data_IF_409848432379
#
_entry.id   IF_409848432379
#
_cell.length_a   1.000
_cell.length_b   1.000
_cell.length_c   1.000
_cell.angle_alpha   90.00
_cell.angle_beta   90.00
_cell.angle_gamma   90.00
#
_symmetry.space_group_name_H-M   'P 1'
#
loop_
_entity.id
_entity.type
_entity.pdbx_description
1 polymer ?
#
# COMPACT_ATOMS: atom_id res chain seq x y z
N UNK A 1 2.12 -8.02 24.60
CA UNK A 1 2.19 -9.32 23.74
C UNK A 1 1.83 -10.20 22.94
N UNK A 2 0.57 -9.65 21.89
CA UNK A 2 0.68 -9.84 20.83
C UNK A 2 0.98 -9.30 19.23
N UNK A 3 1.30 -7.93 19.76
CA UNK A 3 2.63 -7.11 18.94
C UNK A 3 3.93 -8.01 19.10
N UNK A 4 4.18 -8.11 19.40
CA UNK A 4 5.63 -8.89 19.79
C UNK A 4 5.48 -10.19 18.72
N UNK A 5 4.48 -11.17 18.96
CA UNK A 5 4.14 -12.30 17.99
C UNK A 5 3.88 -11.97 16.78
N UNK A 6 3.19 -10.37 16.35
CA UNK A 6 3.27 -9.99 14.79
C UNK A 6 4.19 -9.39 14.50
N UNK A 7 5.53 -8.62 15.65
CA UNK A 7 6.58 -8.38 14.38
C UNK A 7 7.24 -9.68 14.33
N UNK A 8 7.42 -10.43 15.12
CA UNK A 8 8.33 -11.58 15.37
C UNK A 8 7.99 -12.46 13.94
N UNK A 9 6.39 -12.51 13.41
CA UNK A 9 5.84 -13.06 12.49
C UNK A 9 6.50 -12.54 11.25
N UNK A 10 6.27 -11.20 11.36
CA UNK A 10 6.61 -10.17 10.03
C UNK A 10 8.21 -10.89 9.10
N UNK A 11 8.91 -10.66 10.43
CA UNK A 11 10.04 -11.20 10.31
C UNK A 11 10.67 -12.31 9.98
N UNK A 12 9.75 -13.74 10.09
CA UNK A 12 9.59 -14.56 9.48
C UNK A 12 9.34 -14.96 8.37
N UNK A 13 8.03 -13.77 7.93
CA UNK A 13 7.79 -14.05 6.62
C UNK A 13 8.37 -13.10 5.92
N UNK A 14 8.77 -12.36 5.61
CA UNK A 14 10.30 -11.60 5.34
C UNK A 14 11.36 -12.61 4.34
N UNK A 15 11.76 -13.48 5.58
CA UNK A 15 12.82 -14.28 5.75
C UNK A 15 12.46 -15.10 4.83
N UNK A 16 11.39 -15.60 4.69
CA UNK A 16 10.88 -16.23 3.92
C UNK A 16 10.74 -16.46 2.40
N UNK A 17 9.92 -15.15 2.42
CA UNK A 17 10.10 -14.03 0.86
C UNK A 17 11.53 -13.98 0.07
N UNK A 18 12.49 -13.42 1.18
CA UNK A 18 14.15 -13.47 0.69
C UNK A 18 14.59 -15.06 0.13
N UNK A 19 13.97 -15.96 1.09
CA UNK A 19 14.39 -17.13 0.49
C UNK A 19 13.69 -17.90 -0.91
N UNK A 20 12.61 -17.61 -0.58
CA UNK A 20 11.38 -17.66 -2.04
C UNK A 20 11.68 -16.90 -3.31
N UNK A 21 12.54 -15.99 -3.25
CA UNK A 21 13.19 -14.95 -4.23
C UNK A 21 14.72 -15.51 -4.75
N UNK A 22 15.30 -15.69 -4.07
CA UNK A 22 16.65 -16.60 -4.22
C UNK A 22 16.43 -17.84 -4.75
N UNK A 23 15.52 -18.52 -4.51
CA UNK A 23 15.06 -20.24 -4.64
C UNK A 23 15.03 -19.96 -5.92
N UNK A 24 14.25 -19.53 -6.29
CA UNK A 24 13.36 -19.28 -8.12
C UNK A 24 13.87 -17.85 -9.11
N UNK A 25 15.28 -17.44 -8.49
CA UNK A 25 15.77 -16.20 -9.37
C UNK A 25 14.90 -15.14 -9.72
N UNK A 26 14.35 -15.21 -8.69
CA UNK A 26 13.52 -13.19 -8.94
C UNK A 26 14.27 -12.51 -8.18
N UNK A 27 14.89 -11.64 -8.54
CA UNK A 27 16.01 -10.43 -8.75
C UNK A 27 15.67 -9.27 -9.41
N UNK A 28 15.94 -8.02 -8.87
CA UNK A 28 15.99 -6.81 -9.60
C UNK A 28 17.32 -6.70 -9.68
N UNK A 29 17.14 -6.97 -11.36
CA UNK A 29 19.14 -6.24 -11.66
C UNK A 29 18.92 -5.23 -12.10
N UNK A 30 20.41 -4.63 -11.60
CA UNK A 30 20.53 -3.21 -12.24
C UNK A 30 20.64 -2.76 -13.61
N UNK A 31 20.13 -1.98 -13.63
CA UNK A 31 20.43 -1.09 -15.11
C UNK A 31 20.71 0.38 -15.04
N UNK A 32 20.62 0.83 -16.05
CA UNK A 32 21.36 2.42 -16.18
C UNK A 32 19.94 3.55 -15.35
N UNK A 33 19.00 3.29 -15.46
CA UNK A 33 17.96 3.93 -14.36
C UNK A 33 17.55 3.59 -13.47
N UNK A 34 18.19 2.30 -12.39
CA UNK A 34 17.80 2.34 -11.34
C UNK A 34 19.37 2.43 -10.73
N UNK A 35 18.86 3.57 -9.65
CA UNK A 35 19.76 4.12 -8.35
C UNK A 35 20.87 2.50 -7.84
N UNK A 36 19.93 1.50 -7.55
CA UNK A 36 20.90 0.44 -6.65
C UNK A 36 22.01 -0.15 -7.75
N UNK A 37 22.52 -0.60 -7.64
CA UNK A 37 24.58 -1.45 -7.84
C UNK A 37 24.57 -2.86 -7.90
N UNK A 38 23.79 -3.33 -6.64
CA UNK A 38 23.82 -5.22 -6.54
C UNK A 38 22.21 -5.54 -6.53
N UNK A 39 22.26 -6.89 -7.19
CA UNK A 39 21.30 -7.32 -7.45
C UNK A 39 20.25 -7.56 -5.97
N UNK A 40 19.34 -7.62 -6.47
CA UNK A 40 17.92 -7.60 -4.95
C UNK A 40 17.22 -8.39 -4.89
N UNK A 41 17.01 -9.41 -4.04
CA UNK A 41 15.46 -10.18 -4.06
C UNK A 41 14.70 -9.47 -4.13
N UNK A 42 13.22 -9.52 -5.33
CA UNK A 42 12.43 -8.45 -5.62
C UNK A 42 10.96 -9.28 -4.97
N UNK A 43 10.91 -9.66 -3.84
CA UNK A 43 9.54 -10.58 -3.39
C UNK A 43 9.12 -10.11 -2.19
N UNK A 44 9.54 -9.10 -2.23
CA UNK A 44 9.07 -8.54 -0.54
C UNK A 44 7.70 -8.85 -0.26
N UNK A 45 7.23 -8.21 -1.14
CA UNK A 45 5.50 -8.31 -1.12
C UNK A 45 4.86 -9.48 -0.51
N UNK A 46 5.34 -10.59 -1.59
CA UNK A 46 5.00 -12.19 -0.91
C UNK A 46 4.71 -12.19 0.31
N UNK A 47 5.37 -11.27 1.60
CA UNK A 47 4.87 -11.34 2.74
C UNK A 47 3.98 -10.97 3.00
N UNK A 48 3.27 -9.91 2.09
CA UNK A 48 2.33 -9.25 3.10
C UNK A 48 1.07 -10.29 2.44
N UNK A 49 0.81 -11.10 1.64
CA UNK A 49 -0.34 -12.30 1.39
C UNK A 49 -0.58 -12.75 2.95
N UNK A 50 -0.11 -14.03 3.61
CA UNK A 50 0.28 -14.38 4.78
C UNK A 50 -0.24 -13.53 5.77
N UNK A 51 0.60 -12.03 6.18
CA UNK A 51 -0.07 -11.25 7.30
C UNK A 51 -1.45 -11.28 6.31
N UNK A 52 -2.00 -10.66 5.98
CA UNK A 52 -2.97 -10.22 5.43
C UNK A 52 -4.37 -11.70 6.16
N UNK A 53 -4.22 -12.33 5.15
CA UNK A 53 -4.52 -13.82 6.06
C UNK A 53 -4.69 -14.45 6.68
N UNK A 54 -3.93 -13.94 7.56
CA UNK A 54 -3.96 -13.87 8.82
C UNK A 54 -4.69 -13.22 9.65
N UNK A 55 -4.77 -11.72 9.32
CA UNK A 55 -5.62 -11.05 9.98
C UNK A 55 -7.03 -11.48 9.58
N UNK A 56 -7.20 -11.74 8.81
CA UNK A 56 -8.80 -11.90 8.14
C UNK A 56 -8.68 -13.48 9.29
N UNK A 57 -8.32 -14.43 9.57
CA UNK A 57 -7.94 -15.45 10.46
C UNK A 57 -8.53 -14.90 11.85
N UNK A 58 -8.27 -14.15 12.69
CA UNK A 58 -7.43 -13.34 13.88
C UNK A 58 -8.77 -12.52 14.49
N UNK A 59 -9.31 -11.68 13.38
CA UNK A 59 -10.32 -10.44 14.02
C UNK A 59 -11.77 -10.73 13.05
N UNK A 60 -12.63 -10.55 13.62
CA UNK A 60 -13.94 -10.36 13.42
C UNK A 60 -14.13 -8.77 12.97
N UNK A 61 -13.75 -8.55 11.89
CA UNK A 61 -14.19 -7.13 10.94
C UNK A 61 -15.45 -7.13 10.29
N UNK A 62 -15.39 -6.01 10.52
CA UNK A 62 -17.17 -5.52 9.78
C UNK A 62 -16.95 -5.52 8.41
N UNK A 63 -18.41 -5.63 7.76
CA UNK A 63 -18.32 -6.09 6.00
C UNK A 63 -17.39 -5.29 5.39
N UNK A 64 -17.47 -4.10 5.72
CA UNK A 64 -16.80 -2.90 4.94
C UNK A 64 -15.36 -3.16 5.40
N UNK A 65 -14.68 -3.27 6.59
CA UNK A 65 -13.33 -3.78 7.02
C UNK A 65 -12.81 -5.23 5.86
N UNK A 66 -13.77 -5.99 5.85
CA UNK A 66 -13.25 -6.92 4.87
C UNK A 66 -13.61 -7.13 3.17
N UNK A 67 -13.86 -6.03 2.25
CA UNK A 67 -13.87 -5.53 1.33
C UNK A 67 -12.64 -5.05 1.48
N UNK A 68 -12.40 -3.94 2.27
CA UNK A 68 -11.04 -3.21 2.15
C UNK A 68 -9.74 -4.19 2.28
N UNK A 69 -9.78 -4.48 3.14
CA UNK A 69 -9.03 -5.98 2.90
C UNK A 69 -8.86 -6.65 1.95
N UNK A 70 -10.04 -7.50 0.95
CA UNK A 70 -9.75 -7.92 -0.38
C UNK A 70 -9.34 -6.57 -1.33
N UNK A 71 -9.73 -5.65 -1.70
CA UNK A 71 -9.00 -4.96 -2.25
C UNK A 71 -7.49 -4.65 -2.07
N UNK A 72 -6.78 -4.93 -1.09
CA UNK A 72 -5.60 -4.71 -0.65
C UNK A 72 -4.67 -5.47 -1.25
N UNK A 73 -5.67 -7.26 -1.09
CA UNK A 73 -4.96 -8.40 -1.62
C UNK A 73 -5.03 -8.34 -2.96
N UNK A 74 -5.83 -8.16 -3.68
CA UNK A 74 -5.78 -7.50 -5.13
C UNK A 74 -4.82 -6.73 -6.04
N UNK A 75 -4.39 -5.41 -4.89
CA UNK A 75 -3.37 -4.51 -4.98
C UNK A 75 -2.38 -4.92 -4.90
N UNK A 76 -1.64 -5.96 -4.12
CA UNK A 76 -0.34 -6.30 -3.43
C UNK A 76 -0.72 -7.95 -4.77
N UNK A 77 -1.33 -8.54 -5.35
CA UNK A 77 -1.29 -9.56 -6.60
C UNK A 77 -0.58 -8.86 -7.91
N UNK A 78 -1.37 -7.70 -8.26
CA UNK A 78 -0.85 -6.68 -9.16
C UNK A 78 0.44 -6.16 -9.15
N UNK A 79 1.17 -5.96 -7.57
CA UNK A 79 2.35 -5.39 -7.60
C UNK A 79 3.14 -6.53 -7.81
N UNK A 80 2.81 -7.86 -7.08
CA UNK A 80 3.53 -8.87 -7.76
C UNK A 80 4.18 -9.62 -8.70
N UNK A 81 2.83 -9.27 -9.84
CA UNK A 81 3.06 -9.48 -11.25
C UNK A 81 3.75 -8.54 -11.88
N UNK A 82 3.52 -7.46 -11.56
CA UNK A 82 4.64 -6.26 -11.94
C UNK A 82 6.37 -7.21 -11.38
N UNK A 83 6.65 -7.02 -10.34
CA UNK A 83 7.59 -7.50 -9.89
C UNK A 83 8.39 -8.91 -10.80
N UNK A 84 7.67 -9.53 -11.40
CA UNK A 84 7.68 -10.96 -11.87
C UNK A 84 7.69 -10.40 -13.77
N UNK A 85 7.16 -9.59 -14.25
CA UNK A 85 6.88 -8.99 -15.62
C UNK A 85 7.42 -8.23 -16.50
N UNK A 86 7.49 -7.00 -15.22
CA UNK A 86 7.46 -5.89 -15.45
C UNK A 86 6.27 -5.23 -16.69
N UNK A 87 5.00 -4.76 -15.87
CA UNK A 87 3.98 -4.75 -16.25
C UNK A 87 4.30 -3.39 -17.14
N UNK A 88 3.46 -2.95 -18.32
CA UNK A 88 3.55 -2.10 -19.15
C UNK A 88 2.88 -0.98 -17.78
N UNK A 89 3.38 0.40 -17.37
CA UNK A 89 2.73 1.29 -16.85
C UNK A 89 1.35 1.95 -16.72
N UNK A 90 0.92 1.71 -18.07
CA UNK A 90 -0.53 1.80 -18.43
C UNK A 90 -1.42 0.87 -17.77
N UNK A 91 -0.86 -0.22 -18.55
CA UNK A 91 -1.87 -1.32 -17.81
C UNK A 91 -1.79 -1.70 -16.66
N UNK A 92 -0.52 -0.91 -16.06
CA UNK A 92 -0.42 -0.87 -14.13
C UNK A 92 -1.88 -0.41 -13.52
N UNK A 93 -1.72 1.38 -14.16
CA UNK A 93 -2.59 2.18 -13.72
C UNK A 93 -4.09 1.53 -13.82
N UNK A 94 -4.47 0.82 -15.19
CA UNK A 94 -5.86 0.35 -15.46
C UNK A 94 -6.17 -0.47 -14.61
N UNK A 95 -5.06 -1.78 -13.89
CA UNK A 95 -5.45 -2.69 -13.36
C UNK A 95 -5.60 -1.87 -11.61
N UNK A 96 -5.09 -0.93 -11.42
CA UNK A 96 -5.09 -0.33 -9.87
C UNK A 96 -6.27 0.22 -10.12
N UNK A 97 -6.70 1.15 -11.34
CA UNK A 97 -7.99 1.91 -11.11
C UNK A 97 -9.37 1.06 -10.72
N UNK A 98 -9.44 -0.56 -10.83
CA UNK A 98 -11.02 -1.11 -10.34
C UNK A 98 -10.83 -1.33 -9.01
N UNK A 99 -9.79 -1.95 -7.81
CA UNK A 99 -9.62 -2.14 -6.78
C UNK A 99 -9.94 -0.38 -6.29
N UNK A 100 -9.25 0.65 -6.77
CA UNK A 100 -9.41 1.77 -6.24
C UNK A 100 -10.94 2.49 -6.44
N UNK A 101 -11.42 2.39 -7.65
CA UNK A 101 -12.75 2.50 -7.96
C UNK A 101 -14.14 1.92 -6.47
N UNK A 102 -13.92 0.85 -6.18
CA UNK A 102 -15.01 0.17 -5.46
C UNK A 102 -14.00 0.27 -4.36
N UNK A 103 -13.35 0.32 -4.15
CA UNK A 103 -12.57 0.86 -2.29
C UNK A 103 -13.40 2.59 -2.08
N UNK A 104 -12.92 3.49 -3.31
CA UNK A 104 -13.70 4.71 -2.89
C UNK A 104 -14.67 4.76 -2.65
N UNK A 105 -15.75 4.37 -3.34
CA UNK A 105 -17.31 3.72 -3.65
C UNK A 105 -17.60 3.05 -2.18
N UNK A 106 -17.20 1.93 -1.42
CA UNK A 106 -17.72 1.36 -0.05
C UNK A 106 -16.98 2.10 1.04
N UNK A 107 -16.07 2.59 1.15
CA UNK A 107 -15.28 3.37 1.77
C UNK A 107 -15.51 5.03 1.86
N UNK A 108 -15.75 5.67 1.47
CA UNK A 108 -15.92 6.83 1.20
C UNK A 108 -14.94 8.20 0.02
N UNK A 109 -15.39 9.23 0.04
CA UNK A 109 -14.85 9.96 -0.44
C UNK A 109 -14.08 11.62 0.20
N UNK A 110 -13.16 12.19 0.02
CA UNK A 110 -12.70 13.32 0.32
C UNK A 110 -13.66 14.33 -0.10
N UNK A 111 -14.80 14.90 0.78
CA UNK A 111 -15.90 15.99 0.63
C UNK A 111 -15.28 17.42 0.58
N UNK A 112 -14.50 17.45 1.30
CA UNK A 112 -14.11 18.89 1.42
C UNK A 112 -12.56 18.86 1.39
N UNK A 113 -11.83 20.10 1.25
CA UNK A 113 -10.33 20.33 1.44
C UNK A 113 -9.99 20.99 2.54
N UNK A 114 -10.90 21.09 3.42
CA UNK A 114 -11.06 21.90 4.32
C UNK A 114 -11.51 23.34 4.94
N UNK A 115 -11.11 24.16 5.82
CA UNK A 115 -11.40 25.60 5.88
C UNK A 115 -10.32 26.48 5.44
N UNK A 116 -10.50 27.74 4.69
CA UNK A 116 -9.52 28.16 4.41
C UNK A 116 -10.15 29.38 4.09
N UNK A 117 -9.69 30.39 5.23
CA UNK A 117 -10.45 31.70 5.20
C UNK A 117 -11.53 31.63 6.06
N UNK A 118 -12.18 31.19 7.08
CA UNK A 118 -13.22 30.80 7.07
C UNK A 118 -14.10 30.34 6.35
N UNK A 119 -13.74 30.10 5.13
CA UNK A 119 -14.57 29.20 4.25
C UNK A 119 -14.49 27.76 3.63
N UNK A 120 -15.19 26.93 3.50
CA UNK A 120 -14.77 25.73 3.62
C UNK A 120 -15.10 25.52 1.88
N UNK A 121 -13.78 24.51 1.25
CA UNK A 121 -13.53 24.13 0.13
C UNK A 121 -14.33 23.04 -0.35
N UNK A 122 -15.59 22.91 -0.92
CA UNK A 122 -16.88 21.97 -1.13
C UNK A 122 -16.26 21.19 -2.45
N UNK A 123 -15.37 19.78 -2.10
CA UNK A 123 -15.26 19.46 -3.71
C UNK A 123 -17.08 19.11 -3.85
N UNK A 124 -17.95 19.18 -3.92
CA UNK A 124 -19.57 18.84 -4.33
C UNK A 124 -19.85 17.71 -5.19
N UNK A 125 -19.89 17.35 -6.29
CA UNK A 125 -20.11 16.53 -7.30
C UNK A 125 -18.49 15.94 -8.09
N UNK A 126 -17.40 16.38 -7.58
CA UNK A 126 -16.35 16.13 -7.92
C UNK A 126 -15.20 15.33 -7.14
N UNK A 127 -16.22 15.06 -5.69
CA UNK A 127 -15.88 14.65 -4.91
C UNK A 127 -14.97 12.75 -5.26
N UNK A 128 -15.63 12.25 -5.67
CA UNK A 128 -15.35 10.91 -6.05
C UNK A 128 -14.33 11.00 -6.98
N UNK A 129 -14.28 11.33 -8.20
CA UNK A 129 -13.68 11.91 -9.47
C UNK A 129 -11.69 12.23 -8.55
N UNK A 130 -12.25 13.60 -7.79
CA UNK A 130 -10.72 13.71 -7.01
C UNK A 130 -10.41 12.62 -5.83
N UNK A 131 -10.80 12.17 -5.31
CA UNK A 131 -10.49 10.85 -4.65
C UNK A 131 -9.73 9.80 -5.06
N UNK A 132 -10.25 9.36 -6.33
CA UNK A 132 -9.64 8.00 -7.23
C UNK A 132 -8.71 8.82 -7.73
N UNK A 133 -8.86 9.92 -8.18
CA UNK A 133 -7.19 10.50 -9.42
C UNK A 133 -6.06 10.62 -7.34
N UNK A 134 -6.51 10.81 -6.56
CA UNK A 134 -5.36 11.19 -5.49
C UNK A 134 -5.20 9.79 -5.02
N UNK A 135 -5.87 8.84 -5.11
CA UNK A 135 -5.22 7.46 -4.57
C UNK A 135 -4.42 7.27 -5.30
N UNK A 136 -5.03 7.57 -7.08
CA UNK A 136 -4.01 6.89 -8.10
C UNK A 136 -2.25 7.51 -7.93
N UNK A 137 -3.06 8.83 -7.77
CA UNK A 137 -1.80 9.69 -7.99
C UNK A 137 -0.75 9.16 -6.62
N UNK A 138 -1.21 9.15 -5.06
CA UNK A 138 -0.53 8.79 -4.34
C UNK A 138 0.44 7.13 -4.09
N UNK A 139 -0.45 6.09 -5.03
CA UNK A 139 -0.59 4.90 -5.54
C UNK A 139 1.03 4.79 -6.16
N UNK A 140 0.97 5.70 -7.14
CA UNK A 140 2.10 5.80 -8.39
C UNK A 140 3.44 6.71 -7.61
N UNK A 141 3.17 7.65 -7.02
CA UNK A 141 4.19 8.45 -6.32
C UNK A 141 5.00 7.15 -5.27
N UNK A 142 4.11 6.77 -4.43
CA UNK A 142 5.11 5.80 -3.54
C UNK A 142 5.92 5.00 -4.39
N UNK A 143 5.02 4.15 -5.50
CA UNK A 143 5.96 2.82 -6.25
C UNK A 143 7.36 4.02 -6.89
N UNK A 144 7.54 5.34 -7.21
CA UNK A 144 8.48 5.71 -7.37
C UNK A 144 10.01 6.01 -5.90
N UNK A 145 8.89 6.24 -5.41
CA UNK A 145 10.07 7.02 -3.91
C UNK A 145 10.58 5.22 -3.35
N UNK A 146 9.91 4.16 -3.70
CA UNK A 146 10.16 2.27 -3.81
C UNK A 146 11.77 2.82 -4.60
N UNK A 147 11.98 3.19 -5.33
CA UNK A 147 13.11 2.88 -5.69
C UNK A 147 14.81 3.75 -4.94
N UNK A 148 14.43 4.19 -4.06
CA UNK A 148 15.55 4.52 -2.99
C UNK A 148 15.39 3.50 -1.76
N UNK A 149 16.92 3.29 -1.31
CA UNK A 149 16.38 2.20 -0.06
C UNK A 149 15.92 2.84 1.32
N UNK A 150 15.19 2.27 1.91
CA UNK A 150 14.50 2.74 3.02
C UNK A 150 13.52 4.15 3.24
N UNK A 151 13.54 4.73 1.89
CA UNK A 151 12.84 6.33 2.39
C UNK A 151 11.60 5.64 1.89
N UNK A 152 10.99 5.12 1.38
CA UNK A 152 9.22 4.42 1.15
C UNK A 152 9.14 4.09 2.65
N UNK A 153 10.01 3.37 3.65
CA UNK A 153 9.53 2.31 4.94
C UNK A 153 9.69 3.59 5.99
N UNK A 154 10.50 4.55 5.58
CA UNK A 154 10.64 6.32 6.46
C UNK A 154 9.05 6.65 6.39
N UNK A 155 8.78 7.29 5.18
CA UNK A 155 7.49 7.77 5.13
C UNK A 155 6.15 6.75 5.40
N UNK A 156 6.50 6.05 5.06
CA UNK A 156 5.19 4.88 5.98
C UNK A 156 5.20 5.11 7.55
N UNK A 157 6.30 5.11 8.28
CA UNK A 157 6.42 5.06 9.59
C UNK A 157 5.99 6.23 10.12
N UNK A 158 6.58 7.30 9.56
CA UNK A 158 5.86 8.97 9.78
C UNK A 158 4.50 8.89 9.82
N UNK A 159 4.34 8.68 8.41
CA UNK A 159 2.70 8.49 8.19
C UNK A 159 1.54 8.04 9.46
N UNK A 160 1.91 6.82 9.78
CA UNK A 160 1.56 6.34 10.59
C UNK A 160 1.21 6.34 12.01
N UNK A 161 2.62 7.28 12.29
CA UNK A 161 3.28 7.89 13.79
C UNK A 161 2.21 9.18 13.56
N UNK A 162 2.43 10.01 12.68
CA UNK A 162 1.46 11.36 12.57
C UNK A 162 -0.34 11.18 12.90
N UNK A 163 -0.53 10.05 11.93
CA UNK A 163 -2.16 9.71 12.49
C UNK A 163 -2.25 8.90 13.76
N UNK A 164 -1.40 8.36 14.32
CA UNK A 164 -1.60 7.40 15.96
C UNK A 164 -1.89 8.71 16.84
N UNK A 165 -0.99 9.67 16.39
CA UNK A 165 -0.99 11.27 17.42
C UNK A 165 -2.18 11.88 16.99
N UNK A 166 -2.71 12.47 15.61
CA UNK A 166 -4.02 12.65 15.62
C UNK A 166 -5.29 12.08 16.21
N UNK A 167 -5.25 10.59 16.28
CA UNK A 167 -6.76 10.59 16.42
C UNK A 167 -6.57 10.21 17.98
N UNK A 168 -5.63 10.12 18.74
CA UNK A 168 -5.38 10.19 19.84
C UNK A 168 -5.65 11.70 20.96
N UNK A 169 -4.64 12.71 20.25
CA UNK A 169 -5.36 14.00 20.50
C UNK A 169 -6.87 14.51 20.17
N UNK A 170 -7.88 13.68 19.34
CA UNK A 170 -9.29 14.32 19.14
C UNK A 170 -10.27 13.54 20.26
N UNK A 171 -9.35 12.64 20.95
CA UNK A 171 -9.82 11.58 22.33
C UNK A 171 -9.56 12.34 24.06
N UNK A 172 -9.03 13.15 23.63
CA UNK A 172 -8.59 14.26 25.14
C UNK A 172 -9.72 15.22 25.20
#
# INVERSE_FOLDING_TARGET
>A
MQIIYLVFFSIFLLYLSFKISTKFNFFDIPDNEKIHKEIIPNLGGLALIPFILLMFSFFDYSQNISITLSLFFIVIIIGLIDDIKDINPELKLLALFIPIYIFTKDVGTVKSLGLYLEHEISLGSLNFIFTVLCIMLLTNAYNYIDGLDGLLAINVIITFLTFYFLINDEKN
#
